data_IF_557380009822
#
_entry.id   IF_557380009822
#
_cell.length_a   1.000
_cell.length_b   1.000
_cell.length_c   1.000
_cell.angle_alpha   90.00
_cell.angle_beta   90.00
_cell.angle_gamma   90.00
#
_symmetry.space_group_name_H-M   'P 1'
#
loop_
_entity.id
_entity.type
_entity.pdbx_description
1 polymer ?
#
# COMPACT_ATOMS: atom_id res chain seq x y z
N UNK A 1 -7.77 -3.35 -54.42
CA UNK A 1 -7.33 -2.40 -53.02
C UNK A 1 -7.97 -2.98 -51.33
N UNK A 2 -7.36 -3.57 -50.80
CA UNK A 2 -8.32 -4.11 -49.74
C UNK A 2 -7.25 -3.32 -48.30
N UNK A 3 -7.67 -3.22 -47.81
CA UNK A 3 -7.89 -1.98 -46.52
C UNK A 3 -7.45 -2.79 -45.15
N UNK A 4 -7.13 -3.34 -44.82
CA UNK A 4 -6.54 -4.34 -43.57
C UNK A 4 -6.13 -2.96 -42.76
N UNK A 5 -7.44 -2.76 -42.11
CA UNK A 5 -7.49 -2.34 -40.70
C UNK A 5 -6.76 -3.04 -39.24
N UNK A 6 -5.49 -2.95 -39.22
CA UNK A 6 -4.69 -4.26 -37.78
C UNK A 6 -4.84 -3.05 -36.96
N UNK A 7 -5.86 -2.20 -36.15
CA UNK A 7 -5.16 -2.06 -34.85
C UNK A 7 -4.90 -3.05 -34.12
N UNK A 8 -3.76 -2.73 -33.54
CA UNK A 8 -3.52 -3.30 -32.41
C UNK A 8 -3.32 -2.75 -31.15
N UNK A 9 -4.92 -3.46 -30.76
CA UNK A 9 -4.59 -2.31 -28.74
C UNK A 9 -3.90 -3.38 -28.45
N UNK A 10 -2.65 -3.65 -28.06
CA UNK A 10 -1.82 -3.65 -27.09
C UNK A 10 -2.06 -3.37 -25.50
N UNK A 11 -2.93 -3.61 -25.15
CA UNK A 11 -3.32 -3.33 -23.18
C UNK A 11 -2.19 -4.70 -22.54
N UNK A 12 -1.31 -3.52 -22.51
CA UNK A 12 -0.44 -4.26 -21.73
C UNK A 12 -0.89 -4.50 -20.31
N UNK A 13 -0.70 -5.75 -20.10
CA UNK A 13 -1.37 -6.06 -18.23
C UNK A 13 -0.01 -6.07 -17.82
N UNK A 14 -0.05 -4.70 -17.23
CA UNK A 14 1.22 -4.20 -15.99
C UNK A 14 0.93 -6.12 -15.05
N UNK A 15 2.40 -6.07 -15.21
CA UNK A 15 2.99 -7.19 -14.00
C UNK A 15 2.83 -7.09 -12.81
N UNK A 16 2.29 -7.68 -11.95
CA UNK A 16 1.53 -7.08 -10.64
C UNK A 16 2.93 -7.30 -9.65
N UNK A 17 2.93 -6.59 -8.80
CA UNK A 17 4.27 -6.55 -7.92
C UNK A 17 4.39 -7.19 -6.72
N UNK A 18 5.38 -8.49 -7.13
CA UNK A 18 5.08 -9.30 -5.84
C UNK A 18 5.11 -8.47 -4.52
N UNK A 19 4.59 -9.63 -3.70
CA UNK A 19 3.93 -8.58 -2.18
C UNK A 19 5.38 -9.85 -0.98
N UNK A 20 5.49 -11.07 -2.01
CA UNK A 20 5.70 -12.28 -0.85
C UNK A 20 7.25 -11.67 -0.02
N UNK A 21 7.87 -10.92 -0.60
CA UNK A 21 9.09 -10.31 -0.03
C UNK A 21 8.96 -9.18 1.23
N UNK A 22 7.67 -8.63 1.48
CA UNK A 22 6.89 -7.76 2.36
C UNK A 22 6.13 -8.71 3.44
N UNK A 23 5.52 -9.84 3.53
CA UNK A 23 5.53 -10.46 4.13
C UNK A 23 6.51 -10.27 5.29
N UNK A 24 5.97 -10.14 6.92
CA UNK A 24 6.76 -10.52 7.54
C UNK A 24 6.20 -11.41 8.68
N UNK A 25 7.22 -12.02 9.69
CA UNK A 25 6.60 -12.88 11.03
C UNK A 25 6.99 -12.28 11.99
N UNK A 26 6.12 -12.24 13.27
CA UNK A 26 6.01 -11.78 14.59
C UNK A 26 5.47 -13.22 15.61
N UNK A 27 6.09 -12.69 17.07
CA UNK A 27 5.54 -13.53 18.02
C UNK A 27 4.40 -13.20 18.74
N UNK A 28 3.64 -12.20 18.05
CA UNK A 28 2.15 -12.03 18.43
C UNK A 28 1.85 -10.54 17.84
N UNK A 29 0.89 -10.84 17.36
CA UNK A 29 -0.01 -10.18 16.10
C UNK A 29 -0.61 -9.48 16.50
N UNK A 30 -1.26 -8.07 15.95
CA UNK A 30 -0.91 -7.66 14.73
C UNK A 30 0.47 -7.20 14.88
N UNK A 31 2.07 -7.20 13.99
CA UNK A 31 3.01 -6.69 14.35
C UNK A 31 3.07 -5.88 13.01
N UNK A 32 2.76 -5.91 12.31
CA UNK A 32 2.59 -5.03 11.01
C UNK A 32 2.75 -3.48 10.94
N UNK A 33 1.87 -2.94 11.98
CA UNK A 33 1.57 -1.24 12.62
C UNK A 33 2.91 -1.07 13.38
N UNK A 34 3.35 -1.72 14.09
CA UNK A 34 4.42 -1.64 14.77
C UNK A 34 5.60 -1.40 13.64
N UNK A 35 5.99 -2.48 12.78
CA UNK A 35 6.70 -2.32 11.87
C UNK A 35 6.62 -0.89 10.46
N UNK A 36 5.60 -0.94 10.59
CA UNK A 36 5.10 0.63 9.39
C UNK A 36 5.34 1.39 10.06
N UNK A 37 5.44 2.00 11.79
CA UNK A 37 5.58 3.03 12.49
C UNK A 37 6.96 3.41 12.64
N UNK A 38 7.34 2.23 13.12
CA UNK A 38 9.24 2.44 13.22
C UNK A 38 9.88 2.40 11.91
N UNK A 39 9.64 1.87 10.95
CA UNK A 39 10.37 2.43 9.45
C UNK A 39 9.55 3.86 9.00
N UNK A 40 8.72 4.19 9.23
CA UNK A 40 8.12 5.36 8.59
C UNK A 40 8.50 6.35 9.28
N UNK A 41 9.18 6.31 11.12
CA UNK A 41 10.08 7.05 11.69
C UNK A 41 10.93 7.41 11.45
N UNK A 42 12.31 6.42 10.89
CA UNK A 42 13.37 6.29 10.28
C UNK A 42 12.97 6.68 8.96
N UNK A 43 11.65 7.19 8.47
CA UNK A 43 11.95 7.41 6.33
C UNK A 43 10.58 8.69 6.67
N UNK A 44 11.28 9.80 7.39
CA UNK A 44 9.65 10.80 7.43
C UNK A 44 8.63 11.28 6.13
N UNK A 45 9.54 11.31 4.63
CA UNK A 45 9.12 11.67 3.68
C UNK A 45 8.99 10.38 2.60
N UNK A 46 8.11 9.07 3.46
CA UNK A 46 8.00 7.94 3.06
C UNK A 46 6.41 7.65 3.52
N UNK A 47 5.93 6.19 3.30
CA UNK A 47 5.06 6.10 3.68
C UNK A 47 5.20 4.38 3.74
N UNK A 48 5.15 3.65 5.40
CA UNK A 48 4.81 2.48 5.88
C UNK A 48 3.11 1.82 5.68
N UNK A 49 3.49 0.97 5.04
CA UNK A 49 1.81 0.62 4.51
C UNK A 49 1.74 -0.97 5.45
N UNK A 50 0.55 -1.05 6.68
CA UNK A 50 0.63 -2.07 6.77
C UNK A 50 -0.41 -2.93 6.68
N UNK A 51 -0.72 -4.00 5.99
CA UNK A 51 -1.38 -4.97 5.35
C UNK A 51 -1.77 -6.28 5.88
N UNK A 52 -3.00 -6.07 6.81
CA UNK A 52 -3.60 -7.70 7.40
C UNK A 52 -4.24 -8.45 6.33
N UNK A 53 -3.90 -9.26 5.72
CA UNK A 53 -4.96 -9.82 4.38
C UNK A 53 -6.19 -10.68 5.40
N UNK A 54 -6.49 -11.37 6.55
CA UNK A 54 -7.23 -12.11 6.94
C UNK A 54 -7.50 -13.54 6.12
N UNK A 55 -8.18 -14.04 6.95
CA UNK A 55 -8.49 -15.47 6.55
C UNK A 55 -9.68 -15.97 4.79
N UNK A 56 -10.14 -14.43 4.51
CA UNK A 56 -10.97 -14.70 2.97
C UNK A 56 -11.03 -12.67 2.99
N UNK A 57 -9.98 -12.75 1.90
CA UNK A 57 -9.41 -11.91 0.62
C UNK A 57 -10.46 -11.96 -0.57
N UNK A 58 -11.09 -10.74 -0.49
CA UNK A 58 -11.25 -10.87 -2.50
C UNK A 58 -10.25 -10.34 -2.92
N UNK A 59 -9.26 -9.85 -2.80
CA UNK A 59 -7.95 -9.50 -3.49
C UNK A 59 -6.78 -9.81 -2.84
N UNK A 60 -5.54 -10.41 -3.80
CA UNK A 60 -4.31 -10.86 -3.54
C UNK A 60 -3.71 -9.24 -2.82
N UNK A 61 -2.89 -9.68 -2.05
CA UNK A 61 -1.52 -8.88 -1.90
C UNK A 61 -0.43 -8.28 -2.73
N UNK A 62 -0.59 -9.10 -3.99
CA UNK A 62 0.45 -8.27 -5.41
C UNK A 62 -0.93 -7.27 -5.90
N UNK A 63 -2.65 -7.60 -5.33
CA UNK A 63 -3.00 -6.61 -6.27
C UNK A 63 -3.29 -5.46 -5.19
N UNK A 64 -2.91 -5.84 -3.91
CA UNK A 64 -2.96 -4.61 -2.98
C UNK A 64 -1.30 -3.97 -3.13
N UNK A 65 -0.94 -4.55 -3.27
CA UNK A 65 0.70 -4.10 -3.58
C UNK A 65 0.48 -2.78 -5.24
N UNK A 66 0.43 -3.89 -5.85
CA UNK A 66 0.15 -2.98 -7.29
C UNK A 66 -0.72 -1.51 -7.19
N UNK A 67 -1.94 -1.86 -7.15
CA UNK A 67 -2.83 -0.71 -6.76
C UNK A 67 -2.06 0.14 -6.04
N UNK A 68 -2.24 0.17 -4.62
CA UNK A 68 -1.49 1.41 -3.63
C UNK A 68 -0.26 1.67 -4.48
N UNK A 69 0.74 1.38 -4.90
CA UNK A 69 2.05 1.72 -5.18
C UNK A 69 1.66 2.69 -6.77
N UNK A 70 0.84 2.43 -7.32
CA UNK A 70 0.53 3.44 -8.57
C UNK A 70 -0.14 4.61 -8.20
N UNK A 71 -1.13 4.14 -7.08
CA UNK A 71 -2.16 4.98 -6.78
C UNK A 71 -1.27 6.58 -5.69
N UNK A 72 -0.37 6.02 -4.87
CA UNK A 72 0.56 6.73 -3.97
C UNK A 72 1.96 7.70 -5.81
N UNK A 73 2.18 6.80 -6.53
CA UNK A 73 3.02 7.16 -7.73
C UNK A 73 1.90 8.48 -8.67
N UNK A 74 0.89 8.44 -8.69
CA UNK A 74 0.25 9.54 -8.98
C UNK A 74 0.63 10.71 -8.35
N UNK A 75 0.78 10.70 -7.19
CA UNK A 75 0.75 11.96 -5.64
C UNK A 75 2.56 12.15 -6.19
N UNK A 76 2.89 11.16 -6.88
CA UNK A 76 4.77 11.70 -6.53
C UNK A 76 5.39 10.97 -5.47
N UNK A 77 4.87 10.34 -4.89
CA UNK A 77 5.40 9.31 -3.68
C UNK A 77 5.64 8.28 -4.31
N UNK A 78 7.34 8.16 -3.60
CA UNK A 78 7.25 6.84 -4.41
C UNK A 78 8.26 6.05 -3.42
N UNK A 79 8.41 7.13 -2.24
CA UNK A 79 8.93 5.93 -1.39
C UNK A 79 8.26 5.50 -0.10
N UNK A 80 8.06 4.10 -0.69
CA UNK A 80 6.64 3.52 -0.16
C UNK A 80 7.37 2.18 0.48
N UNK A 81 7.07 1.51 1.62
CA UNK A 81 7.47 0.07 2.06
C UNK A 81 6.23 -0.76 2.67
N UNK A 82 5.73 -1.50 2.15
CA UNK A 82 4.87 -2.34 2.33
C UNK A 82 5.31 -3.59 3.87
N UNK A 83 4.08 -3.87 4.59
CA UNK A 83 4.45 -4.74 5.25
C UNK A 83 2.98 -5.44 5.55
N UNK A 84 3.21 -6.77 5.12
CA UNK A 84 2.26 -7.71 5.34
C UNK A 84 2.36 -8.90 6.47
N UNK A 85 1.08 -9.28 6.70
CA UNK A 85 0.55 -10.14 7.10
C UNK A 85 -0.27 -11.40 7.17
N UNK A 86 -0.28 -11.98 7.48
CA UNK A 86 -1.61 -13.36 7.42
C UNK A 86 -1.91 -13.58 9.33
N UNK A 87 -3.41 -13.30 9.45
CA UNK A 87 -3.94 -13.02 10.75
C UNK A 87 -4.81 -13.98 10.45
N UNK A 88 -5.46 -14.97 11.17
CA UNK A 88 -6.49 -15.87 10.92
C UNK A 88 -7.88 -14.79 11.76
N UNK A 89 -8.15 -13.47 11.14
CA UNK A 89 -9.26 -13.30 11.11
C UNK A 89 -10.44 -12.66 10.12
N UNK A 90 -11.34 -12.56 9.58
CA UNK A 90 -12.22 -12.82 7.92
C UNK A 90 -11.97 -11.46 7.04
N UNK A 91 -11.52 -10.65 8.11
CA UNK A 91 -11.44 -9.00 7.76
C UNK A 91 -9.86 -8.87 7.16
N UNK A 92 -9.15 -8.29 5.95
CA UNK A 92 -8.43 -7.50 5.29
C UNK A 92 -8.42 -6.09 5.82
N UNK A 93 -7.05 -5.47 7.01
CA UNK A 93 -7.18 -4.12 7.14
C UNK A 93 -6.14 -3.40 6.85
N UNK A 94 -5.91 -2.15 6.33
CA UNK A 94 -4.95 -1.72 5.93
C UNK A 94 -4.64 -0.40 6.61
N UNK A 95 -3.62 -0.08 7.06
CA UNK A 95 -2.94 1.01 7.42
C UNK A 95 -1.76 1.84 7.02
N UNK A 96 -1.82 3.28 6.77
CA UNK A 96 -0.86 3.97 6.49
C UNK A 96 0.19 4.43 7.85
N UNK A 97 1.20 4.63 7.50
CA UNK A 97 2.33 4.81 8.33
C UNK A 97 3.19 6.36 8.00
N UNK A 98 3.42 7.22 8.74
CA UNK A 98 3.86 8.48 8.21
C UNK A 98 4.61 9.11 9.57
N UNK A 99 6.08 8.87 9.54
CA UNK A 99 6.74 9.46 10.83
C UNK A 99 6.44 8.79 12.18
N UNK A 100 6.52 7.71 12.48
CA UNK A 100 6.00 6.41 13.48
C UNK A 100 4.27 6.40 14.06
N UNK A 101 3.73 7.82 13.05
CA UNK A 101 2.51 7.72 13.14
C UNK A 101 1.68 6.38 12.78
N UNK A 102 0.39 6.11 13.37
CA UNK A 102 -0.10 4.90 12.25
C UNK A 102 -2.02 6.22 11.71
N UNK A 103 -2.05 5.67 10.81
CA UNK A 103 -3.05 7.07 10.12
C UNK A 103 -4.35 5.28 9.90
N UNK A 104 -5.46 5.26 10.88
CA UNK A 104 -6.68 5.00 10.47
C UNK A 104 -6.16 3.11 9.98
N UNK A 105 -7.50 3.06 10.44
CA UNK A 105 -7.63 0.92 9.88
C UNK A 105 -8.78 1.03 8.51
N UNK A 106 -8.25 0.71 7.59
CA UNK A 106 -9.07 0.89 6.28
C UNK A 106 -9.31 -0.09 5.51
N UNK A 107 -10.21 -0.42 4.99
CA UNK A 107 -10.82 -1.60 4.20
C UNK A 107 -10.41 -1.47 2.62
N UNK A 108 -10.42 -2.88 1.87
CA UNK A 108 -10.22 -2.29 0.05
C UNK A 108 -10.92 -1.66 -0.32
N UNK A 109 -12.31 -1.64 0.44
CA UNK A 109 -12.78 -0.61 -0.32
C UNK A 109 -12.71 0.44 -0.54
N UNK A 110 -12.34 1.26 0.86
CA UNK A 110 -12.25 2.70 0.98
C UNK A 110 -10.90 3.21 1.11
N UNK A 111 -10.36 2.38 1.03
CA UNK A 111 -8.59 2.97 1.51
C UNK A 111 -7.66 3.86 0.38
N UNK A 112 -8.28 3.46 -1.22
CA UNK A 112 -7.58 4.53 -2.22
C UNK A 112 -8.24 5.70 -1.76
N UNK A 113 -8.93 6.18 -1.46
CA UNK A 113 -9.60 7.33 -1.00
C UNK A 113 -8.60 8.27 -0.02
N UNK A 114 -7.99 7.61 0.76
CA UNK A 114 -7.23 7.93 1.67
C UNK A 114 -5.99 8.68 1.14
N UNK A 115 -5.48 7.54 0.14
CA UNK A 115 -4.07 8.08 -0.40
C UNK A 115 -3.99 9.30 -0.89
N UNK A 116 -4.48 10.07 -1.25
CA UNK A 116 -3.86 11.49 -1.59
C UNK A 116 -4.04 12.54 -0.75
N UNK A 117 -4.69 12.25 0.63
CA UNK A 117 -4.16 12.60 2.30
C UNK A 117 -3.24 12.53 2.73
N UNK A 118 -2.71 11.27 2.66
CA UNK A 118 -1.49 10.13 2.68
C UNK A 118 -0.41 11.03 2.10
N UNK A 119 -0.48 11.23 1.04
CA UNK A 119 0.75 11.54 0.57
C UNK A 119 0.88 13.02 0.39
N UNK A 120 0.02 13.90 0.95
CA UNK A 120 0.11 14.92 1.08
C UNK A 120 0.95 15.53 2.36
N UNK A 121 0.57 14.53 3.26
CA UNK A 121 0.76 14.10 4.39
C UNK A 121 2.43 13.79 4.83
N UNK A 122 2.66 13.35 3.77
CA UNK A 122 4.28 12.13 4.25
C UNK A 122 4.78 13.34 3.44
N UNK A 123 4.53 14.13 1.96
CA UNK A 123 5.40 15.08 1.12
C UNK A 123 5.40 16.53 2.06
N UNK A 124 4.62 16.77 3.17
CA UNK A 124 4.93 17.83 3.92
C UNK A 124 6.16 17.56 5.23
N UNK A 125 6.87 18.91 4.55
CA UNK A 125 8.37 18.58 5.53
C UNK A 125 8.28 19.72 7.01
N UNK A 126 7.26 20.39 7.13
CA UNK A 126 6.69 21.24 8.46
C UNK A 126 7.44 19.99 9.55
N UNK A 127 8.29 20.36 10.64
CA UNK A 127 8.38 20.09 11.52
C UNK A 127 7.64 19.95 12.79
N UNK A 128 5.90 21.19 12.52
CA UNK A 128 5.05 20.99 13.77
C UNK A 128 4.24 20.41 13.51
N UNK A 129 4.00 19.84 12.58
CA UNK A 129 2.97 18.53 12.25
C UNK A 129 3.33 17.41 12.27
N UNK A 130 4.09 17.24 13.29
CA UNK A 130 4.60 15.76 13.57
C UNK A 130 3.21 15.11 14.78
#
# INVERSE_FOLDING_TARGET
MFIVFSGSAAFAQEALLSAKEDYITCWKQPCVDVAGSEWSEKNPNGVGISVRMGTQSGVTDDQIKTVLTRDFKKFGMTNIKFFFEQNDAPAAGIAFHVRGGTEGLFFIDNVREQVAGIARRAANTNPVFQ
#
